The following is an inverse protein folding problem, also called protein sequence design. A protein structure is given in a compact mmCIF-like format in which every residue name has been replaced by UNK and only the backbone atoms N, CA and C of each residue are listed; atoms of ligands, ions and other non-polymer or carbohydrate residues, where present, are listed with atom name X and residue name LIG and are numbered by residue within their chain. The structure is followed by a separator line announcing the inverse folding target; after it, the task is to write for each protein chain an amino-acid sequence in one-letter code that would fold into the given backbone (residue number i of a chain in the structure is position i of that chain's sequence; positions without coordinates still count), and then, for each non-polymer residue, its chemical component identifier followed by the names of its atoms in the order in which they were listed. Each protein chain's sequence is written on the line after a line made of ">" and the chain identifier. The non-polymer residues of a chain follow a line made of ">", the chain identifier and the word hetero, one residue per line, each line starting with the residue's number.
data_IF_053967537323
#
_entry.id   IF_053967537323
#
_cell.length_a   1.000
_cell.length_b   1.000
_cell.length_c   1.000
_cell.angle_alpha   90.00
_cell.angle_beta   90.00
_cell.angle_gamma   90.00
#
_symmetry.space_group_name_H-M   'P 1'
#
loop_
_entity.id
_entity.type
_entity.pdbx_description
1 polymer ?
#
# COMPACT_ATOMS: atom_id res chain seq x y z
N UNK A 1 -4.74 6.26 12.20
CA UNK A 1 -2.96 5.52 12.00
C UNK A 1 -1.85 6.42 11.03
N UNK A 2 -0.77 7.32 11.19
CA UNK A 2 -0.05 7.21 10.49
C UNK A 2 0.88 6.43 10.39
N UNK A 3 1.03 6.20 9.06
CA UNK A 3 1.96 4.98 8.75
C UNK A 3 3.50 5.43 7.66
N UNK A 4 4.10 4.85 7.75
CA UNK A 4 5.83 5.42 7.20
C UNK A 4 5.96 5.57 6.07
N UNK A 5 5.97 6.52 4.99
CA UNK A 5 5.76 6.49 3.70
C UNK A 5 6.66 5.91 2.96
N UNK A 6 6.08 5.44 1.57
CA UNK A 6 6.51 4.31 0.53
C UNK A 6 7.73 4.47 -0.15
N UNK A 7 8.09 5.56 -0.32
CA UNK A 7 9.09 6.65 -1.24
C UNK A 7 10.33 6.86 -0.72
N UNK A 8 10.62 6.00 0.36
CA UNK A 8 11.76 6.12 1.09
C UNK A 8 12.70 5.37 0.01
N UNK A 9 13.88 5.95 -0.13
CA UNK A 9 14.96 5.55 -1.31
C UNK A 9 16.19 5.09 -0.54
N UNK A 10 16.30 5.25 0.99
CA UNK A 10 17.41 4.55 2.36
C UNK A 10 17.01 2.85 2.04
N UNK A 11 16.01 1.76 1.70
CA UNK A 11 15.50 0.56 0.91
C UNK A 11 15.71 0.22 0.18
N UNK A 12 15.60 0.81 -0.72
CA UNK A 12 16.09 0.07 -2.30
C UNK A 12 15.14 -0.94 -3.00
N UNK A 13 15.41 -2.18 -3.10
CA UNK A 13 14.69 -3.16 -3.45
C UNK A 13 13.81 -3.84 -2.48
N UNK A 14 13.95 -3.52 -0.95
CA UNK A 14 13.22 -3.52 0.17
C UNK A 14 12.00 -3.45 0.85
N UNK A 15 11.15 -3.71 -0.11
CA UNK A 15 9.72 -3.15 0.04
C UNK A 15 8.65 -4.25 1.15
N UNK A 16 9.51 -5.02 2.16
CA UNK A 16 8.54 -5.54 2.63
C UNK A 16 7.64 -5.25 4.00
N UNK A 17 8.83 -4.16 4.19
CA UNK A 17 7.77 -3.43 5.73
C UNK A 17 6.85 -2.37 4.94
N UNK A 18 6.54 -2.00 3.70
CA UNK A 18 5.75 -0.95 3.26
C UNK A 18 4.66 -1.69 3.22
N UNK A 19 4.55 -3.51 2.32
CA UNK A 19 4.08 -4.31 2.14
C UNK A 19 3.24 -4.29 3.27
N UNK A 20 3.70 -4.65 4.52
CA UNK A 20 2.68 -5.26 5.65
C UNK A 20 2.67 -3.96 6.63
N UNK A 21 2.74 -3.14 6.62
CA UNK A 21 1.94 -1.77 7.32
C UNK A 21 1.16 -1.30 7.00
N UNK A 22 0.94 -1.45 4.90
CA UNK A 22 0.19 -0.94 4.45
C UNK A 22 -1.60 -2.15 4.21
N UNK A 23 -0.52 -3.46 4.57
CA UNK A 23 -1.94 -4.47 4.37
C UNK A 23 -2.43 -4.30 5.83
N UNK A 24 -1.67 -3.87 7.09
CA UNK A 24 -2.34 -3.83 8.15
C UNK A 24 -2.80 -2.55 8.66
N UNK A 25 -2.78 -1.71 7.53
CA UNK A 25 -3.65 -0.15 7.68
C UNK A 25 -4.82 -0.66 7.32
N UNK A 26 -4.84 -1.45 5.86
CA UNK A 26 -5.96 -1.61 5.02
C UNK A 26 -6.94 -2.55 6.09
N UNK A 27 -6.05 -3.65 6.45
CA UNK A 27 -6.94 -4.52 7.05
C UNK A 27 -7.74 -4.64 8.53
N UNK A 28 -7.17 -2.99 9.09
CA UNK A 28 -7.69 -2.71 10.87
C UNK A 28 -8.27 -1.07 10.48
N UNK A 29 -8.61 -0.45 9.29
CA UNK A 29 -9.20 1.01 9.42
C UNK A 29 -10.28 0.63 8.75
N UNK A 30 -11.28 1.59 8.84
CA UNK A 30 -12.58 1.26 7.98
C UNK A 30 -12.34 2.21 7.22
N UNK A 31 -11.40 3.59 7.10
CA UNK A 31 -11.16 4.53 5.99
C UNK A 31 -9.61 4.72 5.71
N UNK A 32 -9.28 4.57 4.77
CA UNK A 32 -7.77 4.95 4.01
C UNK A 32 -7.71 5.97 3.09
N UNK A 33 -6.61 6.78 3.48
CA UNK A 33 -6.13 8.02 2.88
C UNK A 33 -5.17 7.41 2.25
N UNK A 34 -5.17 7.51 1.13
CA UNK A 34 -3.85 7.35 -0.02
C UNK A 34 -3.93 8.85 -0.22
N UNK A 35 -2.40 8.90 0.30
CA UNK A 35 -1.68 10.47 -0.12
C UNK A 35 -1.20 10.65 -0.92
N UNK A 36 -1.37 11.59 -2.29
CA UNK A 36 -0.39 11.42 -3.65
C UNK A 36 -0.43 13.15 -4.16
N UNK A 37 0.73 13.17 -4.31
CA UNK A 37 1.03 14.59 -5.64
C UNK A 37 -0.12 14.66 -6.42
N UNK A 38 -0.08 15.59 -7.27
CA UNK A 38 -1.37 16.12 -8.10
C UNK A 38 -0.42 15.08 -9.63
N UNK A 39 0.47 15.60 -9.94
CA UNK A 39 1.91 15.39 -10.94
C UNK A 39 2.14 13.75 -10.85
N UNK A 40 1.72 12.98 -9.68
CA UNK A 40 1.43 11.85 -10.20
C UNK A 40 0.68 10.77 -10.04
N UNK A 41 -0.83 11.78 -10.40
CA UNK A 41 -1.84 10.82 -11.16
C UNK A 41 -1.60 9.75 -12.16
N UNK A 42 -2.12 8.93 -12.07
CA UNK A 42 -2.03 8.24 -13.44
C UNK A 42 -0.78 7.92 -13.59
N UNK A 43 -0.11 7.64 -13.12
CA UNK A 43 1.92 7.38 -13.42
C UNK A 43 1.77 5.99 -12.75
N UNK A 44 1.88 5.17 -12.96
CA UNK A 44 2.07 3.32 -12.43
C UNK A 44 3.37 3.55 -10.95
N UNK A 45 4.66 4.13 -11.37
CA UNK A 45 5.32 3.84 -10.18
C UNK A 45 5.10 5.02 -9.50
N UNK A 46 5.15 6.05 -9.72
CA UNK A 46 4.49 7.77 -9.33
C UNK A 46 3.46 7.33 -8.51
N UNK A 47 2.41 6.43 -8.74
CA UNK A 47 1.57 6.50 -7.82
C UNK A 47 1.31 5.25 -6.55
N UNK A 48 2.78 4.60 -6.49
CA UNK A 48 2.79 3.18 -6.23
C UNK A 48 1.71 2.26 -6.54
N UNK A 49 1.28 2.05 -7.82
CA UNK A 49 0.27 1.09 -7.97
C UNK A 49 0.66 -0.55 -8.05
N UNK A 50 1.86 -0.59 -7.90
CA UNK A 50 2.54 -2.03 -8.19
C UNK A 50 2.25 -2.64 -6.35
N UNK A 51 2.64 -1.64 -5.24
CA UNK A 51 2.14 -1.57 -3.86
C UNK A 51 0.92 -1.58 -3.97
N UNK A 52 0.11 -1.13 -4.00
CA UNK A 52 -1.02 -1.14 -3.63
C UNK A 52 -1.71 -2.42 -4.55
N UNK A 53 -1.62 -2.89 -5.50
CA UNK A 53 -2.06 -4.09 -6.47
C UNK A 53 -1.87 -5.14 -5.30
N UNK A 54 -0.67 -5.04 -4.87
CA UNK A 54 0.06 -5.91 -3.89
C UNK A 54 -0.55 -6.52 -2.67
N UNK A 55 -0.84 -5.31 -2.03
CA UNK A 55 -1.49 -5.06 -1.06
C UNK A 55 -3.18 -5.63 -0.83
N UNK A 56 -4.03 -5.15 -1.74
CA UNK A 56 -5.82 -5.16 -2.43
C UNK A 56 -5.40 -7.11 -2.48
N UNK A 57 -4.80 -7.42 -3.32
CA UNK A 57 -4.65 -8.58 -3.56
C UNK A 57 -4.49 -9.88 -2.17
N UNK A 58 -3.35 -9.01 -1.60
CA UNK A 58 -3.21 -10.03 -0.54
C UNK A 58 -4.17 -9.75 0.27
N UNK A 59 -4.87 -8.47 0.36
CA UNK A 59 -6.12 -8.49 1.52
C UNK A 59 -7.58 -9.17 1.33
N UNK A 60 -7.77 -9.22 -0.08
CA UNK A 60 -8.85 -10.26 -0.55
C UNK A 60 -8.76 -11.84 -0.17
N UNK A 61 -7.36 -12.37 -0.25
CA UNK A 61 -6.96 -13.72 -0.35
C UNK A 61 -7.04 -13.89 0.97
N UNK A 62 -6.54 -13.34 2.52
CA UNK A 62 -6.59 -13.28 3.62
C UNK A 62 -8.05 -13.16 4.45
N UNK A 63 -8.58 -12.24 4.08
CA UNK A 63 -9.40 -11.71 4.90
C UNK A 63 -10.90 -11.58 4.04
N UNK A 64 -11.11 -12.17 3.04
CA UNK A 64 -12.46 -11.75 2.38
C UNK A 64 -12.82 -13.09 1.17
N UNK A 65 -11.96 -14.22 1.85
CA UNK A 65 -12.24 -15.36 1.20
C UNK A 65 -13.21 -16.18 2.15
N UNK A 66 -14.52 -16.02 1.23
CA UNK A 66 -15.46 -17.09 1.88
C UNK A 66 -15.21 -18.42 2.28
N UNK A 67 -15.05 -18.70 3.46
CA UNK A 67 -15.20 -19.95 4.01
C UNK A 67 -16.64 -20.88 3.34
#
# INVERSE_FOLDING_TARGET
>A
MDVEGTDGRERGENQDFERKSALFSLATAEVLIVNLWEHMVGLYNGANMGLLKTVFEVNLQLFQKKG
#
